data_IF_663648766372
#
_entry.id   IF_663648766372
#
_cell.length_a   1.000
_cell.length_b   1.000
_cell.length_c   1.000
_cell.angle_alpha   90.00
_cell.angle_beta   90.00
_cell.angle_gamma   90.00
#
_symmetry.space_group_name_H-M   'P 1'
#
loop_
_entity.id
_entity.type
_entity.pdbx_description
1 polymer ?
#
# COMPACT_ATOMS: atom_id res chain seq x y z
N UNK A 1 -16.00 7.98 20.68
CA UNK A 1 -16.32 7.41 20.16
C UNK A 1 -15.47 6.89 18.63
N UNK A 2 -14.91 6.48 18.45
CA UNK A 2 -13.49 5.84 17.52
C UNK A 2 -13.78 4.55 17.19
N UNK A 3 -14.09 4.32 15.96
CA UNK A 3 -15.00 3.06 15.32
C UNK A 3 -13.76 2.67 14.81
N UNK A 4 -13.66 1.25 15.25
CA UNK A 4 -13.51 0.13 14.23
C UNK A 4 -12.66 0.19 12.83
N UNK A 5 -11.49 -0.10 13.19
CA UNK A 5 -10.75 -0.31 12.04
C UNK A 5 -10.25 -1.92 12.09
N UNK A 6 -11.00 -2.86 11.54
CA UNK A 6 -10.74 -4.50 12.06
C UNK A 6 -10.63 -4.58 10.96
N UNK A 7 -10.01 -4.57 9.65
CA UNK A 7 -9.77 -5.08 8.04
C UNK A 7 -9.03 -4.07 7.34
N UNK A 8 -8.89 -2.73 7.19
CA UNK A 8 -8.22 -2.05 7.15
C UNK A 8 -7.07 -1.50 7.56
N UNK A 9 -5.93 -1.75 5.79
CA UNK A 9 -4.76 -1.24 6.80
C UNK A 9 -4.31 -0.01 6.83
N UNK A 10 -3.39 -0.23 8.06
CA UNK A 10 -3.12 0.55 9.46
C UNK A 10 -2.82 1.77 8.28
N UNK A 11 -3.32 3.11 8.97
CA UNK A 11 -2.67 4.95 8.59
C UNK A 11 -0.91 4.95 8.33
N UNK A 12 -0.53 4.43 8.85
CA UNK A 12 0.90 4.31 8.70
C UNK A 12 1.43 3.32 7.56
N UNK A 13 0.69 2.05 7.07
CA UNK A 13 0.97 1.57 6.06
C UNK A 13 0.53 2.11 4.98
N UNK A 14 -0.14 2.35 4.92
CA UNK A 14 -0.82 3.02 3.73
C UNK A 14 -0.09 4.19 2.95
N UNK A 15 0.47 5.23 4.61
CA UNK A 15 1.69 5.74 4.33
C UNK A 15 3.15 5.69 3.94
N UNK A 16 3.33 4.44 4.06
CA UNK A 16 4.76 3.95 3.80
C UNK A 16 4.65 3.14 2.40
N UNK A 17 3.18 2.20 2.05
CA UNK A 17 2.99 2.07 0.79
C UNK A 17 3.16 3.06 -0.09
N UNK A 18 2.10 4.32 0.14
CA UNK A 18 2.13 5.33 -0.73
C UNK A 18 3.50 5.89 -1.02
N UNK A 19 4.56 5.64 -0.12
CA UNK A 19 6.28 6.53 -0.49
C UNK A 19 6.96 5.82 -1.36
N UNK A 20 6.83 4.35 -1.12
CA UNK A 20 7.45 3.45 -1.91
C UNK A 20 6.72 3.35 -3.38
N UNK A 21 5.49 3.36 -3.37
CA UNK A 21 5.25 3.58 -4.69
C UNK A 21 5.57 4.30 -5.85
N UNK A 22 5.96 5.44 -5.12
CA UNK A 22 7.06 6.78 -6.03
C UNK A 22 7.92 6.60 -6.52
N UNK A 23 8.31 5.45 -5.74
CA UNK A 23 10.44 5.30 -6.13
C UNK A 23 10.09 4.12 -6.57
N UNK A 24 9.37 2.75 -6.63
CA UNK A 24 9.66 1.54 -6.82
C UNK A 24 8.38 0.86 -7.67
N UNK A 25 8.42 -0.16 -8.06
CA UNK A 25 7.61 -1.08 -8.82
C UNK A 25 6.75 -1.93 -8.20
N UNK A 26 5.23 -1.88 -7.82
CA UNK A 26 4.15 -2.37 -7.01
C UNK A 26 4.41 -3.26 -6.43
N UNK A 27 5.11 -4.37 -7.19
CA UNK A 27 5.06 -6.04 -6.52
C UNK A 27 6.50 -5.49 -5.34
N UNK A 28 7.47 -4.95 -5.58
CA UNK A 28 8.65 -4.13 -4.90
C UNK A 28 7.58 -4.23 -3.44
N UNK A 29 7.15 -2.94 -3.93
CA UNK A 29 6.63 -1.85 -3.11
C UNK A 29 5.17 -2.30 -2.23
N UNK A 30 4.67 -3.21 -2.45
CA UNK A 30 3.79 -4.08 -1.40
C UNK A 30 4.69 -4.97 -0.67
N UNK A 31 6.06 -5.66 -1.17
CA UNK A 31 6.50 -6.92 -0.26
C UNK A 31 7.20 -6.12 0.76
N UNK A 32 8.17 -4.75 0.57
CA UNK A 32 8.83 -3.87 1.41
C UNK A 32 7.71 -3.07 2.57
N UNK A 33 6.66 -3.04 2.08
CA UNK A 33 5.55 -2.40 2.93
C UNK A 33 5.00 -3.92 4.16
N UNK A 34 4.88 -5.12 3.39
CA UNK A 34 4.76 -5.62 4.33
C UNK A 34 5.67 -6.33 5.42
N UNK A 35 6.75 -6.39 5.02
CA UNK A 35 8.41 -6.51 5.70
C UNK A 35 8.09 -5.56 6.87
N UNK A 36 7.90 -3.95 6.48
CA UNK A 36 8.32 -2.97 7.55
C UNK A 36 6.93 -2.86 8.62
N UNK A 37 5.57 -3.40 8.08
CA UNK A 37 4.39 -2.87 8.86
C UNK A 37 4.08 -4.42 9.43
N UNK A 38 4.39 -5.10 9.46
CA UNK A 38 3.64 -7.00 9.45
C UNK A 38 1.96 -6.71 8.48
N UNK A 39 1.80 -5.91 7.79
CA UNK A 39 0.33 -6.26 7.21
C UNK A 39 0.78 -7.00 6.16
N UNK A 40 -0.70 -7.65 5.71
CA UNK A 40 -1.00 -9.02 4.96
C UNK A 40 -0.77 -7.87 3.56
N UNK A 41 0.20 -8.98 2.87
CA UNK A 41 0.35 -8.69 1.21
C UNK A 41 -0.66 -8.46 0.53
N UNK A 42 -1.87 -8.89 0.84
CA UNK A 42 -3.04 -9.05 -0.10
C UNK A 42 -3.53 -7.56 -0.16
N UNK A 43 -3.99 -7.52 1.41
CA UNK A 43 -4.41 -6.15 1.93
C UNK A 43 -3.63 -5.32 1.10
N UNK A 44 -2.57 -5.08 1.39
CA UNK A 44 -1.55 -4.18 0.85
C UNK A 44 -1.69 -3.69 -0.73
N UNK A 45 -1.78 -5.04 -1.79
CA UNK A 45 -1.78 -5.17 -2.92
C UNK A 45 -3.19 -4.17 -3.18
N UNK A 46 -4.25 -4.13 -2.81
CA UNK A 46 -5.49 -4.03 -2.95
C UNK A 46 -5.29 -2.10 -2.54
N UNK A 47 -4.80 -1.89 -1.42
CA UNK A 47 -4.43 -1.05 -1.44
C UNK A 47 -3.59 -0.16 -2.54
N UNK A 48 -2.50 -0.74 -2.68
CA UNK A 48 -1.54 -0.65 -3.53
C UNK A 48 -2.52 -0.17 -5.13
N UNK A 49 -3.09 -0.87 -5.31
CA UNK A 49 -4.07 -0.76 -7.31
C UNK A 49 -4.68 0.46 -6.65
N UNK A 50 -5.69 0.71 -5.59
CA UNK A 50 -6.47 1.93 -5.44
C UNK A 50 -5.30 2.92 -5.45
N UNK A 51 -4.32 3.00 -4.64
CA UNK A 51 -3.61 4.64 -4.63
C UNK A 51 -2.91 4.52 -6.21
N UNK A 52 -2.37 3.59 -6.88
CA UNK A 52 -1.96 3.59 -8.02
C UNK A 52 -3.63 4.56 -9.62
N UNK A 53 -4.11 4.05 -8.86
CA UNK A 53 -5.60 4.62 -9.59
C UNK A 53 -6.02 5.90 -9.92
N UNK A 54 -5.70 6.70 -8.26
CA UNK A 54 -5.77 7.79 -8.01
C UNK A 54 -5.21 8.35 -8.91
N UNK A 55 -3.47 8.24 -8.60
CA UNK A 55 -2.35 9.13 -8.95
C UNK A 55 -1.92 8.62 -10.46
N UNK A 56 -2.87 7.97 -11.25
CA UNK A 56 -2.27 7.64 -11.96
C UNK A 56 -1.59 8.14 -13.28
N UNK A 57 -0.33 7.36 -13.27
CA UNK A 57 0.08 7.06 -14.67
C UNK A 57 1.27 5.87 -14.64
N UNK A 58 1.30 5.54 -15.77
CA UNK A 58 2.25 4.23 -16.28
C UNK A 58 3.52 4.38 -15.40
N UNK A 59 4.45 3.22 -14.90
CA UNK A 59 5.33 2.46 -15.50
C UNK A 59 4.89 0.63 -15.47
N UNK A 60 4.90 -0.10 -16.38
CA UNK A 60 4.86 -1.06 -16.58
C UNK A 60 6.31 -1.33 -17.07
N UNK A 61 7.35 -1.81 -16.03
CA UNK A 61 8.59 -2.62 -16.56
C UNK A 61 8.78 -4.11 -15.26
#
# INVERSE_FOLDING_TARGET
AESAQEGEVSVSALRTLALLLGELPLKTAVRLCAEITGEPRNALYEAALALRRQGGSEEAD
#
